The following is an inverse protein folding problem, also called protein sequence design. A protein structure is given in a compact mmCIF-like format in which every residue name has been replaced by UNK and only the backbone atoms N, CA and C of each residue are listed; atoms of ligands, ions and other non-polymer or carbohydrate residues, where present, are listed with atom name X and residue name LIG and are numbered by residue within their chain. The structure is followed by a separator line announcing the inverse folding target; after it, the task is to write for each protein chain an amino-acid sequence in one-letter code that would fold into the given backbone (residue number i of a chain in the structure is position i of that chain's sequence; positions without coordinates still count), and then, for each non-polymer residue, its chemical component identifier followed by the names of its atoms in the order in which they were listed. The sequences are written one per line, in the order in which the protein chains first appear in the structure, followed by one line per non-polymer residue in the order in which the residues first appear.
data_IF_946961318087
#
_entry.id   IF_946961318087
#
_cell.length_a   1.000
_cell.length_b   1.000
_cell.length_c   1.000
_cell.angle_alpha   90.00
_cell.angle_beta   90.00
_cell.angle_gamma   90.00
#
_symmetry.space_group_name_H-M   'P 1'
#
loop_
_entity.id
_entity.type
_entity.pdbx_description
1 polymer ?
#
# COMPACT_ATOMS: atom_id res chain seq x y z
N UNK A 1 25.64 -60.80 -17.31
CA UNK A 1 25.16 -59.53 -17.55
C UNK A 1 23.99 -58.97 -16.92
N UNK A 2 24.58 -58.54 -15.55
CA UNK A 2 23.17 -57.63 -14.64
C UNK A 2 24.21 -56.81 -13.79
N UNK A 3 24.46 -55.73 -13.58
CA UNK A 3 25.10 -54.88 -12.70
C UNK A 3 25.46 -53.39 -13.28
N UNK A 4 24.99 -52.92 -14.51
CA UNK A 4 25.26 -51.72 -14.87
C UNK A 4 24.39 -50.82 -14.82
N UNK A 5 22.82 -51.03 -14.94
CA UNK A 5 21.32 -50.40 -14.90
C UNK A 5 20.93 -50.32 -13.85
N UNK A 6 21.52 -50.90 -12.05
CA UNK A 6 21.03 -50.48 -10.73
C UNK A 6 21.87 -49.11 -10.65
N UNK A 7 23.14 -48.84 -10.98
CA UNK A 7 23.72 -47.81 -10.31
C UNK A 7 23.32 -46.19 -11.19
N UNK A 8 22.84 -46.63 -12.61
CA UNK A 8 22.63 -45.32 -13.38
C UNK A 8 21.44 -44.68 -12.62
N UNK A 9 20.58 -45.63 -12.29
CA UNK A 9 18.49 -45.51 -11.79
C UNK A 9 19.60 -44.55 -10.35
N UNK A 10 19.95 -45.14 -9.32
CA UNK A 10 20.03 -44.35 -8.44
C UNK A 10 21.05 -43.25 -8.17
N UNK A 11 21.80 -42.96 -9.57
CA UNK A 11 22.58 -41.69 -9.11
C UNK A 11 21.37 -40.49 -10.09
N UNK A 12 20.56 -41.33 -11.23
CA UNK A 12 19.60 -40.15 -11.87
C UNK A 12 18.41 -39.93 -10.62
N UNK A 13 18.24 -40.33 -9.63
CA UNK A 13 17.55 -40.36 -8.86
C UNK A 13 17.82 -39.63 -7.51
N UNK A 14 19.12 -39.68 -7.12
CA UNK A 14 19.67 -39.02 -5.87
C UNK A 14 19.76 -37.42 -6.99
N UNK A 15 20.08 -37.26 -7.82
CA UNK A 15 20.43 -35.76 -8.52
C UNK A 15 19.34 -35.10 -8.74
N UNK A 16 18.17 -35.77 -8.92
CA UNK A 16 16.78 -35.16 -9.09
C UNK A 16 15.94 -34.26 -7.60
N UNK A 17 16.48 -35.24 -6.96
CA UNK A 17 16.42 -34.57 -5.50
C UNK A 17 17.45 -33.40 -4.73
N UNK A 18 18.56 -33.65 -5.45
CA UNK A 18 19.46 -32.34 -5.20
C UNK A 18 19.08 -31.13 -5.53
N UNK A 19 18.18 -31.01 -7.01
CA UNK A 19 18.01 -29.64 -7.34
C UNK A 19 16.81 -28.97 -6.84
N UNK A 20 15.73 -29.87 -6.59
CA UNK A 20 14.70 -29.38 -5.36
C UNK A 20 14.71 -28.94 -3.96
N UNK A 21 16.01 -29.15 -3.61
CA UNK A 21 15.90 -27.90 -2.34
C UNK A 21 16.49 -26.68 -2.24
N UNK A 22 16.85 -26.41 -3.75
CA UNK A 22 17.52 -24.75 -4.12
C UNK A 22 16.43 -24.26 -4.86
N UNK A 23 15.01 -23.91 -3.76
CA UNK A 23 13.76 -23.15 -4.19
C UNK A 23 14.58 -22.04 -3.74
N UNK A 24 15.50 -20.71 -3.72
CA UNK A 24 15.72 -19.54 -3.79
C UNK A 24 14.22 -19.03 -3.05
N UNK A 25 14.78 -18.77 -1.57
CA UNK A 25 13.84 -18.05 -1.10
C UNK A 25 13.60 -16.83 -1.74
N UNK A 26 12.21 -16.64 -1.86
CA UNK A 26 11.43 -15.52 -2.29
C UNK A 26 12.01 -14.26 -1.63
N UNK A 27 12.99 -13.39 -2.42
CA UNK A 27 13.38 -12.10 -2.20
C UNK A 27 11.98 -11.66 -1.64
N UNK A 28 11.97 -10.82 -0.51
CA UNK A 28 11.34 -10.03 -0.01
C UNK A 28 10.83 -9.03 -1.55
N UNK A 29 9.66 -9.47 -1.95
CA UNK A 29 9.12 -8.90 -3.27
C UNK A 29 9.02 -7.07 -2.87
N UNK A 30 9.93 -6.68 -3.48
CA UNK A 30 10.04 -4.73 -3.22
C UNK A 30 9.15 -4.14 -3.91
N UNK A 31 8.31 -4.91 -5.05
CA UNK A 31 6.52 -4.64 -5.51
C UNK A 31 5.61 -5.66 -5.23
N UNK A 32 4.63 -5.28 -4.81
CA UNK A 32 3.20 -6.35 -4.57
C UNK A 32 2.58 -5.84 -6.29
N UNK A 33 2.12 -6.91 -6.81
CA UNK A 33 1.39 -6.59 -7.78
C UNK A 33 -0.13 -6.48 -7.54
N UNK A 34 -0.65 -5.28 -8.85
CA UNK A 34 -1.89 -5.08 -8.60
C UNK A 34 -3.26 -5.60 -9.71
N UNK A 35 -3.85 -6.52 -8.97
CA UNK A 35 -5.17 -7.40 -9.66
C UNK A 35 -5.93 -6.06 -10.11
N UNK A 36 -6.01 -6.11 -11.42
CA UNK A 36 -7.25 -5.26 -12.35
C UNK A 36 -7.99 -6.08 -12.50
N UNK A 37 -8.44 -6.76 -11.69
CA UNK A 37 -10.06 -7.75 -11.68
C UNK A 37 -10.06 -8.69 -10.45
N UNK A 38 -10.24 -7.52 -9.52
CA UNK A 38 -10.79 -8.06 -8.31
C UNK A 38 -12.02 -9.00 -7.72
N UNK A 39 -12.06 -10.19 -7.07
CA UNK A 39 -12.74 -10.82 -7.11
C UNK A 39 -13.96 -10.79 -6.09
N UNK A 40 -14.96 -11.16 -5.47
CA UNK A 40 -15.80 -10.88 -4.78
C UNK A 40 -15.24 -10.34 -3.45
N UNK A 41 -13.74 -11.21 -3.03
CA UNK A 41 -12.84 -10.73 -1.77
C UNK A 41 -12.75 -9.19 -1.66
N UNK A 42 -13.16 -8.66 -3.41
CA UNK A 42 -12.19 -7.37 -3.36
C UNK A 42 -11.22 -7.19 -3.26
N UNK A 43 -9.92 -7.97 -3.84
CA UNK A 43 -8.07 -7.81 -2.92
C UNK A 43 -7.68 -6.88 -4.39
N UNK A 44 -7.03 -6.82 -4.02
CA UNK A 44 -6.32 -5.61 -5.53
C UNK A 44 -4.58 -6.12 -5.18
N UNK A 45 -3.98 -5.75 -4.22
CA UNK A 45 -3.07 -5.91 -3.41
C UNK A 45 -2.96 -6.49 -1.95
N UNK A 46 -2.53 -7.49 -1.50
CA UNK A 46 -2.07 -8.36 -0.27
C UNK A 46 -0.69 -7.35 0.29
N UNK A 47 -0.73 -7.39 1.26
CA UNK A 47 0.67 -6.03 1.78
C UNK A 47 1.50 -5.63 1.48
N UNK A 48 0.80 -5.01 0.49
CA UNK A 48 1.28 -3.79 -0.33
C UNK A 48 1.99 -2.73 0.61
N UNK A 49 3.13 -2.33 0.73
CA UNK A 49 3.80 -1.51 0.91
C UNK A 49 3.50 0.19 1.03
N UNK A 50 3.91 0.88 1.75
CA UNK A 50 3.29 2.43 1.77
C UNK A 50 3.80 2.82 0.60
N UNK A 51 5.06 2.71 0.07
CA UNK A 51 5.49 3.02 -1.23
C UNK A 51 4.76 2.85 -2.98
N UNK A 52 3.59 1.90 -2.41
CA UNK A 52 2.94 1.73 -3.60
C UNK A 52 1.03 2.20 -3.49
N UNK A 53 1.08 2.84 -2.37
CA UNK A 53 -0.04 3.27 -2.34
C UNK A 53 -0.74 4.27 -3.12
N UNK A 54 -1.52 4.23 -3.45
CA UNK A 54 -2.32 5.41 -4.39
C UNK A 54 -3.40 6.33 -4.47
N UNK A 55 -3.63 7.53 -4.65
CA UNK A 55 -4.77 8.14 -4.16
C UNK A 55 -6.18 7.48 -4.49
N UNK A 56 -7.11 7.29 -3.66
CA UNK A 56 -8.33 6.57 -4.21
C UNK A 56 -8.19 5.21 -3.15
N UNK A 57 -6.87 4.63 -2.74
CA UNK A 57 -6.64 3.45 -2.60
C UNK A 57 -7.25 2.96 -0.97
N UNK A 58 -7.84 2.19 -0.99
CA UNK A 58 -9.17 1.62 -0.02
C UNK A 58 -8.17 0.49 0.85
N UNK A 59 -7.98 0.68 2.12
CA UNK A 59 -6.74 -0.23 2.96
C UNK A 59 -7.94 -0.71 4.17
N UNK A 60 -7.85 -2.24 4.38
CA UNK A 60 -8.04 -2.81 5.04
C UNK A 60 -6.58 -3.45 6.11
N UNK A 61 -6.72 -3.17 7.06
CA UNK A 61 -5.30 -3.67 8.30
C UNK A 61 -4.75 -2.59 8.03
N UNK A 62 -4.89 -1.47 8.14
CA UNK A 62 -4.11 -0.22 8.12
C UNK A 62 -4.09 0.18 9.36
N UNK A 63 -2.54 0.03 9.38
CA UNK A 63 -2.12 0.57 10.97
C UNK A 63 -1.56 1.81 11.17
N UNK A 64 -0.56 2.25 10.30
CA UNK A 64 -0.15 4.01 10.31
C UNK A 64 0.26 3.98 8.48
N UNK A 65 0.24 5.54 8.72
CA UNK A 65 0.59 5.68 7.07
C UNK A 65 2.31 5.34 6.15
N UNK A 66 3.07 4.78 6.87
CA UNK A 66 4.38 3.78 6.70
C UNK A 66 4.41 2.52 6.93
N UNK A 67 3.40 2.20 7.38
CA UNK A 67 3.08 0.45 7.44
C UNK A 67 2.65 -0.25 5.86
N UNK A 68 2.95 -1.48 5.47
CA UNK A 68 2.36 -2.11 4.56
C UNK A 68 1.17 -2.20 4.80
N UNK A 69 0.00 -2.31 4.14
CA UNK A 69 -1.57 -2.39 4.37
C UNK A 69 -2.14 -3.19 3.02
N UNK A 70 -3.57 -3.98 3.02
CA UNK A 70 -4.05 -4.56 2.29
C UNK A 70 -4.66 -3.58 1.50
N UNK A 71 -4.63 -3.52 -0.06
CA UNK A 71 -5.54 -3.05 -0.45
C UNK A 71 -6.75 -3.71 -1.16
N UNK A 72 -7.96 -2.81 -1.14
CA UNK A 72 -8.99 -3.36 -1.60
C UNK A 72 -10.08 -2.43 -2.10
N UNK A 73 -10.77 -3.08 -3.43
CA UNK A 73 -12.10 -2.09 -3.93
C UNK A 73 -12.46 -1.54 -2.96
N UNK A 74 -12.93 -0.37 -3.40
CA UNK A 74 -13.81 0.40 -2.09
C UNK A 74 -14.80 0.24 -1.83
N UNK A 75 -15.72 -0.86 -2.37
CA UNK A 75 -16.91 -1.50 -1.61
C UNK A 75 -16.71 -2.75 -1.13
N UNK A 76 -15.29 -2.81 -0.80
CA UNK A 76 -15.02 -3.97 0.13
C UNK A 76 -15.01 -3.34 1.64
N UNK A 77 -14.94 -3.76 2.91
CA UNK A 77 -15.03 -3.16 3.67
C UNK A 77 -13.50 -2.81 4.73
N UNK A 78 -13.57 -1.70 4.17
CA UNK A 78 -11.72 -1.12 4.41
C UNK A 78 -11.88 0.01 5.67
N UNK A 79 -10.90 0.01 6.29
CA UNK A 79 -10.75 1.18 7.63
C UNK A 79 -10.11 2.45 6.96
N UNK A 80 -9.54 2.79 6.02
CA UNK A 80 -8.81 3.96 5.88
C UNK A 80 -8.77 3.92 4.21
N UNK A 81 -8.75 5.21 3.85
CA UNK A 81 -8.67 5.61 2.13
C UNK A 81 -7.27 6.44 2.28
N UNK A 82 -6.08 6.18 1.16
CA UNK A 82 -5.60 7.84 1.01
C UNK A 82 -6.03 8.46 0.22
N UNK A 83 -6.55 9.53 0.59
CA UNK A 83 -7.20 10.26 -0.08
C UNK A 83 -6.19 11.57 -1.24
N UNK A 84 -5.09 11.42 -0.89
CA UNK A 84 -4.76 12.59 -1.39
C UNK A 84 -2.95 12.60 -0.82
N UNK A 85 -2.32 13.19 -2.06
CA UNK A 85 -0.46 13.15 -2.15
C UNK A 85 -0.50 14.70 -2.06
N UNK A 86 0.46 15.01 -1.43
CA UNK A 86 0.52 16.76 -1.42
C UNK A 86 2.43 17.22 -1.26
N UNK A 87 2.53 17.71 -1.66
CA UNK A 87 4.17 17.97 -2.00
C UNK A 87 4.41 19.89 -0.25
N UNK A 88 5.31 19.91 0.22
CA UNK A 88 5.57 20.86 0.95
C UNK A 88 6.58 21.52 0.28
N UNK A 89 6.78 22.80 0.04
CA UNK A 89 7.38 24.08 -0.74
C UNK A 89 8.44 24.98 -0.02
N UNK A 90 8.82 24.09 1.31
CA UNK A 90 9.65 25.15 1.89
C UNK A 90 11.17 24.74 1.27
N UNK A 91 11.90 26.09 1.21
CA UNK A 91 13.11 25.46 1.26
C UNK A 91 14.35 26.74 1.80
N UNK A 92 14.83 26.56 3.27
CA UNK A 92 15.47 25.11 3.36
C UNK A 92 14.20 23.77 4.35
N UNK A 93 14.56 23.02 4.82
CA UNK A 93 13.95 22.18 6.02
C UNK A 93 13.15 23.29 7.43
N UNK A 94 12.34 23.22 7.06
CA UNK A 94 11.38 24.27 8.20
C UNK A 94 11.77 23.58 9.54
N UNK A 95 12.04 22.43 10.34
CA UNK A 95 11.92 21.89 11.37
C UNK A 95 10.59 20.91 11.23
N UNK A 96 10.43 19.70 11.92
CA UNK A 96 9.50 18.77 12.47
C UNK A 96 8.26 19.71 12.83
N UNK A 97 8.51 20.36 13.69
CA UNK A 97 6.91 21.25 14.50
C UNK A 97 6.28 21.65 12.71
N UNK A 98 6.89 22.31 12.22
CA UNK A 98 6.75 23.05 10.86
C UNK A 98 6.05 22.16 9.87
N UNK A 99 6.40 21.31 9.55
CA UNK A 99 6.44 19.96 8.99
C UNK A 99 4.59 19.46 8.68
N UNK A 100 4.92 19.12 10.11
CA UNK A 100 3.84 18.37 10.64
C UNK A 100 2.92 19.13 10.81
N UNK A 101 2.23 20.56 11.09
CA UNK A 101 1.54 21.33 10.64
C UNK A 101 1.18 22.11 9.56
N UNK A 102 1.81 22.07 8.50
CA UNK A 102 1.71 21.74 7.19
C UNK A 102 1.13 20.31 6.03
N UNK A 103 1.88 19.23 6.90
CA UNK A 103 1.01 18.28 6.15
C UNK A 103 -0.12 18.44 6.76
N UNK A 104 -0.57 18.06 8.10
CA UNK A 104 -2.12 18.29 8.91
C UNK A 104 -3.01 19.34 7.84
N UNK A 105 -2.24 20.63 7.98
CA UNK A 105 -3.34 21.84 7.23
C UNK A 105 -3.68 21.61 5.55
N UNK A 106 -2.35 20.90 4.51
CA UNK A 106 -2.57 20.11 3.46
C UNK A 106 -3.74 19.14 3.31
N UNK A 107 -3.63 17.91 4.36
CA UNK A 107 -4.64 16.97 4.36
C UNK A 107 -6.14 17.68 4.69
N UNK A 108 -5.97 18.10 5.58
CA UNK A 108 -7.47 18.97 5.66
C UNK A 108 -8.10 19.71 4.85
N UNK A 109 -6.88 20.03 4.01
CA UNK A 109 -7.68 20.93 2.94
C UNK A 109 -8.12 20.13 1.68
N UNK A 110 -7.91 18.63 1.32
CA UNK A 110 -8.64 17.83 0.62
C UNK A 110 -9.91 17.65 0.67
N UNK A 111 -10.66 18.03 -0.36
CA UNK A 111 -12.13 17.60 -0.53
C UNK A 111 -12.63 16.26 -0.80
N UNK A 112 -13.33 15.78 0.43
CA UNK A 112 -13.58 14.61 -0.20
C UNK A 112 -15.45 14.62 -0.72
N UNK A 113 -15.59 13.57 -1.34
CA UNK A 113 -17.19 13.45 -1.56
C UNK A 113 -18.03 13.60 -0.56
N UNK A 114 -19.01 14.71 -1.29
CA UNK A 114 -20.39 15.06 0.06
C UNK A 114 -21.34 14.25 0.39
N UNK A 115 -21.00 13.37 -0.58
CA UNK A 115 -21.81 11.92 -0.84
C UNK A 115 -21.46 10.62 0.26
N UNK A 116 -20.16 10.83 0.63
CA UNK A 116 -19.62 9.99 1.55
C UNK A 116 -19.78 10.40 2.92
N UNK A 117 -20.50 9.33 3.42
CA UNK A 117 -21.44 9.59 4.89
C UNK A 117 -20.36 9.11 5.56
N UNK A 118 -19.95 10.13 6.25
CA UNK A 118 -18.75 9.62 7.75
C UNK A 118 -19.64 9.31 8.54
N UNK A 119 -19.69 7.96 9.27
CA UNK A 119 -20.14 7.30 10.06
C UNK A 119 -19.17 7.37 10.66
N UNK A 120 -19.13 7.44 12.22
CA UNK A 120 -17.42 6.77 13.18
C UNK A 120 -17.14 7.92 13.46
N UNK A 121 -16.07 7.98 14.25
CA UNK A 121 -14.98 8.32 14.66
C UNK A 121 -13.55 8.71 13.52
N UNK A 122 -13.51 9.27 12.49
CA UNK A 122 -13.21 9.71 11.65
C UNK A 122 -11.37 10.35 12.30
N UNK A 123 -9.70 10.00 11.53
CA UNK A 123 -8.80 10.22 12.23
C UNK A 123 -8.09 10.69 10.95
N UNK A 124 -7.59 12.08 10.66
CA UNK A 124 -6.41 11.92 9.46
C UNK A 124 -4.57 11.37 10.05
N UNK A 125 -4.98 10.78 9.24
CA UNK A 125 -3.57 9.95 9.54
C UNK A 125 -2.68 10.25 8.34
N UNK A 126 -0.93 10.65 8.31
CA UNK A 126 -0.34 11.60 7.07
C UNK A 126 1.08 10.87 7.11
N UNK A 127 1.99 10.67 6.33
CA UNK A 127 3.35 10.55 6.25
C UNK A 127 3.68 12.01 5.73
N UNK A 128 4.83 12.14 6.28
CA UNK A 128 5.51 13.46 6.24
C UNK A 128 7.15 13.50 5.67
N UNK A 129 7.85 13.79 5.50
CA UNK A 129 9.05 13.98 5.35
C UNK A 129 10.03 14.10 6.41
N UNK A 130 10.94 13.63 6.85
CA UNK A 130 12.04 13.78 7.72
C UNK A 130 12.80 14.69 7.25
N UNK A 131 13.92 15.20 8.24
CA UNK A 131 15.07 15.88 8.13
C UNK A 131 15.41 15.40 7.01
N UNK A 132 16.18 14.00 7.37
CA UNK A 132 17.16 13.20 6.41
C UNK A 132 16.54 12.79 4.88
N UNK A 133 15.36 12.61 4.98
CA UNK A 133 14.69 12.13 3.40
C UNK A 133 14.11 13.93 2.78
N UNK A 134 14.21 14.59 3.59
CA UNK A 134 14.58 16.71 3.16
C UNK A 134 15.65 16.43 2.32
N UNK A 135 16.86 16.24 2.93
CA UNK A 135 17.76 16.25 1.93
C UNK A 135 18.25 15.54 1.19
N UNK A 136 17.29 14.45 0.94
CA UNK A 136 17.30 13.70 -0.54
C UNK A 136 16.69 13.81 -1.39
N UNK A 137 15.41 15.47 -1.16
CA UNK A 137 14.81 15.66 -2.14
C UNK A 137 13.09 15.59 -1.84
N UNK A 138 12.91 14.51 -0.46
CA UNK A 138 11.97 14.46 -0.42
C UNK A 138 11.09 15.54 -0.15
N UNK A 139 9.46 15.67 -0.25
CA UNK A 139 8.93 16.91 -0.06
C UNK A 139 7.15 16.51 0.47
N UNK A 140 7.04 15.09 -0.06
CA UNK A 140 5.52 14.32 -0.14
C UNK A 140 5.28 13.83 1.37
N UNK A 141 3.75 14.38 1.08
CA UNK A 141 2.85 14.30 2.37
C UNK A 141 1.74 13.13 1.47
N UNK A 142 1.58 11.69 2.38
CA UNK A 142 0.69 11.11 2.02
C UNK A 142 -0.72 11.21 2.88
N UNK A 143 -1.62 11.43 2.94
CA UNK A 143 -3.08 11.54 3.56
C UNK A 143 -4.18 10.74 3.48
N UNK A 144 -4.21 10.21 4.80
CA UNK A 144 -5.35 9.43 4.63
C UNK A 144 -5.65 9.62 5.59
N UNK A 145 -7.47 9.61 5.50
CA UNK A 145 -8.43 9.39 6.42
C UNK A 145 -8.90 7.81 6.85
N UNK A 146 -9.01 7.75 8.24
CA UNK A 146 -8.91 6.20 8.75
C UNK A 146 -10.42 6.29 9.93
N UNK A 147 -10.75 5.17 9.95
CA UNK A 147 -12.11 4.85 11.11
C UNK A 147 -11.33 4.91 12.33
N UNK A 148 -11.00 5.14 14.01
CA UNK A 148 -10.84 4.40 14.65
C UNK A 148 -11.35 3.22 14.82
N UNK A 149 -12.16 3.33 14.66
CA UNK A 149 -13.42 1.73 15.04
C UNK A 149 -14.35 1.51 13.74
N UNK A 150 -14.02 0.05 13.37
CA UNK A 150 -15.00 -0.35 12.72
C UNK A 150 -14.39 -0.33 11.16
N UNK A 151 -15.49 -0.35 9.95
CA UNK A 151 -15.03 -0.72 8.46
C UNK A 151 -16.07 0.62 7.91
N UNK A 152 -15.79 0.88 6.37
CA UNK A 152 -16.81 1.63 5.39
C UNK A 152 -16.77 1.14 4.00
N UNK A 153 -17.76 0.95 3.34
CA UNK A 153 -17.83 0.19 1.93
C UNK A 153 -18.11 1.44 1.02
N UNK A 154 -17.70 2.59 1.43
CA UNK A 154 -17.84 3.64 0.53
C UNK A 154 -16.94 4.39 0.50
N UNK A 155 -16.23 4.88 -0.76
CA UNK A 155 -15.06 6.02 -1.26
C UNK A 155 -15.09 7.11 -0.59
N UNK A 156 -14.44 7.86 0.61
CA UNK A 156 -13.97 9.08 0.76
C UNK A 156 -14.36 9.85 -0.71
N UNK A 157 -13.79 9.99 -1.80
CA UNK A 157 -13.34 10.50 -2.73
C UNK A 157 -14.09 10.03 -4.04
N UNK A 158 -14.51 11.14 -4.88
CA UNK A 158 -15.51 10.90 -6.18
C UNK A 158 -14.86 9.84 -6.74
N UNK A 159 -15.59 9.31 -7.60
CA UNK A 159 -15.56 8.39 -8.50
C UNK A 159 -14.67 9.38 -9.89
N UNK A 160 -13.63 8.97 -10.01
CA UNK A 160 -12.88 9.08 -11.21
C UNK A 160 -13.66 9.52 -12.23
N UNK A 161 -13.69 10.87 -12.68
CA UNK A 161 -14.28 11.60 -13.61
C UNK A 161 -13.67 10.91 -15.12
N UNK A 162 -14.91 9.74 -15.57
CA UNK A 162 -14.92 9.61 -17.10
C UNK A 162 -14.78 10.62 -17.82
N UNK A 163 -13.88 11.10 -18.61
CA UNK A 163 -13.55 11.86 -19.43
C UNK A 163 -14.08 11.21 -21.22
N UNK A 164 -15.19 11.46 -20.93
CA UNK A 164 -16.27 10.71 -22.25
C UNK A 164 -15.27 11.75 -23.46
N UNK A 165 -14.28 11.11 -24.17
CA UNK A 165 -13.89 11.48 -25.41
C UNK A 165 -14.84 11.21 -26.67
#
# INVERSE_FOLDING_TARGET
MIGSIGIILILIFGITRLVHVMQPTPEPATSVPRNSSPGIDGIIAEMAPATQFEVGDCLTEFSSPLEPATIVTCSTPHAAQLIGLETLDDVPFPGDPRVTSKAEEACRAIKLDPAAALEGTWNYAFSRPSAGTWEAGDRSVACFLALEDGTTTVSLLPAPETTTT
#
